data_IF_673674627404
#
_entry.id   IF_673674627404
#
_cell.length_a   1.000
_cell.length_b   1.000
_cell.length_c   1.000
_cell.angle_alpha   90.00
_cell.angle_beta   90.00
_cell.angle_gamma   90.00
#
_symmetry.space_group_name_H-M   'P 1'
#
loop_
_entity.id
_entity.type
_entity.pdbx_description
1 polymer ?
#
# COMPACT_ATOMS: atom_id res chain seq x y z
N UNK A 1 -3.66 -7.11 -1.03
CA UNK A 1 -3.92 -7.99 -1.66
C UNK A 1 -4.08 -9.40 -1.01
N UNK A 2 -5.11 -10.05 -0.56
CA UNK A 2 -4.69 -11.69 0.16
C UNK A 2 -4.98 -12.54 -0.94
N UNK A 3 -4.43 -13.47 -1.13
CA UNK A 3 -4.52 -14.55 -1.81
C UNK A 3 -4.53 -15.74 -0.99
N UNK A 4 -5.23 -16.72 -1.25
CA UNK A 4 -5.01 -17.97 -0.82
C UNK A 4 -5.49 -19.19 -1.78
N UNK A 5 -4.86 -19.91 -2.21
CA UNK A 5 -4.66 -20.95 -3.19
C UNK A 5 -4.34 -20.29 -4.43
N UNK A 6 -3.66 -19.79 -4.65
CA UNK A 6 -3.19 -19.05 -6.38
C UNK A 6 -4.20 -17.95 -6.79
N UNK A 7 -5.27 -17.83 -5.83
CA UNK A 7 -6.77 -16.94 -5.90
C UNK A 7 -6.79 -15.58 -5.08
N UNK A 8 -7.10 -14.76 -5.39
CA UNK A 8 -7.32 -13.26 -4.81
C UNK A 8 -8.72 -13.32 -3.84
N UNK A 9 -8.27 -13.39 -3.04
CA UNK A 9 -9.37 -13.22 -1.92
C UNK A 9 -10.27 -12.50 -1.04
N UNK A 10 -9.17 -11.21 -1.52
CA UNK A 10 -9.51 -9.97 -1.20
C UNK A 10 -8.52 -8.73 -1.27
N UNK A 11 -9.15 -7.44 -1.75
CA UNK A 11 -8.10 -6.36 -2.08
C UNK A 11 -8.34 -5.51 -1.54
N UNK A 12 -7.89 -4.39 -1.08
CA UNK A 12 -8.19 -2.94 -0.74
C UNK A 12 -8.67 -2.24 -2.10
N UNK A 13 -8.85 -2.13 -2.89
CA UNK A 13 -9.57 -1.51 -4.08
C UNK A 13 -11.16 -2.21 -4.23
N UNK A 14 -11.97 -1.02 -4.04
CA UNK A 14 -13.16 -0.98 -4.51
C UNK A 14 -13.68 -1.14 -5.78
N UNK A 15 -14.36 -0.50 -6.16
CA UNK A 15 -15.31 -0.67 -7.00
C UNK A 15 -14.28 0.28 -8.28
N UNK A 16 -13.65 1.39 -7.70
CA UNK A 16 -12.66 2.14 -8.47
C UNK A 16 -11.11 1.99 -7.42
N UNK A 17 -10.35 2.17 -8.38
CA UNK A 17 -8.57 2.48 -7.67
C UNK A 17 -8.68 3.13 -6.57
N UNK A 18 -9.86 4.07 -6.79
CA UNK A 18 -9.50 4.70 -5.55
C UNK A 18 -9.48 5.00 -4.27
N UNK A 19 -10.57 3.86 -4.01
CA UNK A 19 -10.71 2.93 -2.64
C UNK A 19 -9.34 2.41 -2.07
N UNK A 20 -9.43 1.95 -1.11
CA UNK A 20 -8.38 1.50 -0.15
C UNK A 20 -7.16 2.18 0.46
N UNK A 21 -5.91 1.80 0.28
CA UNK A 21 -4.92 2.80 0.94
C UNK A 21 -4.37 3.95 0.43
N UNK A 22 -4.43 5.22 1.25
CA UNK A 22 -4.09 6.53 0.56
C UNK A 22 -2.77 6.35 -0.67
N UNK A 23 -2.67 7.18 -1.71
CA UNK A 23 -2.17 6.76 -2.49
C UNK A 23 -1.05 8.34 -2.80
N UNK A 24 -0.32 8.30 -4.36
CA UNK A 24 0.78 9.62 -4.41
C UNK A 24 -0.22 11.00 -4.19
N UNK A 25 -1.70 10.50 -5.23
CA UNK A 25 -2.70 11.86 -5.38
C UNK A 25 -4.57 11.41 -5.22
N UNK A 26 -4.74 9.71 -4.97
CA UNK A 26 -5.38 9.38 -4.55
C UNK A 26 -5.81 9.62 -3.05
N UNK A 27 -7.58 9.97 -2.75
CA UNK A 27 -7.80 9.87 -1.41
C UNK A 27 -7.58 8.89 -0.36
N UNK A 28 -7.51 7.79 -1.00
CA UNK A 28 -8.06 5.95 -0.30
C UNK A 28 -9.50 6.25 0.34
N UNK A 29 -9.62 5.46 1.19
CA UNK A 29 -10.61 5.19 1.89
C UNK A 29 -10.90 6.41 2.37
N UNK A 30 -12.56 6.76 2.23
CA UNK A 30 -13.29 7.94 2.95
C UNK A 30 -14.70 7.63 3.71
N UNK A 31 -14.48 8.58 4.49
CA UNK A 31 -16.49 8.20 5.02
C UNK A 31 -17.42 8.40 4.23
N UNK A 32 -17.98 8.04 3.01
CA UNK A 32 -18.93 8.24 2.43
C UNK A 32 -19.97 9.16 2.59
N UNK A 33 -19.93 9.50 4.52
CA UNK A 33 -20.79 10.57 4.14
C UNK A 33 -20.60 12.26 4.48
N UNK A 34 -19.15 12.10 4.11
CA UNK A 34 -18.53 13.58 3.54
C UNK A 34 -18.56 13.60 2.17
N UNK A 35 -18.95 12.94 1.38
CA UNK A 35 -19.15 13.03 0.18
C UNK A 35 -20.14 13.80 -0.48
N UNK A 36 -21.85 14.15 -0.20
CA UNK A 36 -22.42 15.09 -0.36
C UNK A 36 -22.11 16.49 0.16
N UNK A 37 -21.43 16.98 0.98
CA UNK A 37 -20.43 18.15 1.37
C UNK A 37 -19.11 18.43 0.50
N UNK A 38 -18.76 17.51 0.15
CA UNK A 38 -17.33 17.66 -0.90
C UNK A 38 -18.03 18.43 -1.95
N UNK A 39 -19.60 17.86 -2.85
CA UNK A 39 -20.55 18.15 -3.39
C UNK A 39 -20.63 19.78 -3.22
N UNK A 40 -21.27 20.19 -2.56
CA UNK A 40 -21.69 21.62 -1.47
C UNK A 40 -20.62 22.26 -2.23
N UNK A 41 -19.34 21.96 -1.30
CA UNK A 41 -18.15 22.23 -1.85
C UNK A 41 -17.44 22.94 -2.89
N UNK A 42 -17.06 21.98 -3.43
CA UNK A 42 -17.11 21.99 -5.25
C UNK A 42 -17.98 22.14 -6.15
N UNK A 43 -19.25 21.95 -5.78
CA UNK A 43 -20.39 22.91 -7.00
C UNK A 43 -20.51 21.19 -8.08
N UNK A 44 -19.74 20.36 -7.93
CA UNK A 44 -20.06 19.25 -9.02
C UNK A 44 -19.72 17.86 -8.54
N UNK A 45 -20.50 16.67 -8.66
CA UNK A 45 -19.63 15.14 -8.42
C UNK A 45 -18.28 15.22 -9.43
N UNK A 46 -18.35 16.03 -10.90
CA UNK A 46 -17.27 15.68 -11.35
C UNK A 46 -15.78 16.20 -10.77
N UNK A 47 -16.34 17.85 -10.28
CA UNK A 47 -14.84 18.02 -9.40
C UNK A 47 -14.67 17.43 -8.28
N UNK A 48 -15.74 16.99 -7.61
CA UNK A 48 -15.12 16.14 -6.33
C UNK A 48 -14.12 15.05 -6.92
N UNK A 49 -15.38 14.49 -7.62
CA UNK A 49 -14.00 13.03 -8.33
C UNK A 49 -12.54 13.09 -8.83
N UNK A 50 -12.30 14.27 -9.50
CA UNK A 50 -11.04 14.65 -9.68
C UNK A 50 -10.32 15.45 -8.07
N UNK A 51 -11.07 15.88 -7.63
CA UNK A 51 -10.07 15.96 -6.09
C UNK A 51 -9.71 14.86 -5.40
N UNK A 52 -10.96 13.95 -5.47
CA UNK A 52 -10.10 12.47 -4.68
C UNK A 52 -9.19 11.32 -5.18
N UNK A 53 -9.33 11.50 -6.86
CA UNK A 53 -8.43 11.29 -7.76
C UNK A 53 -7.09 11.82 -8.08
N UNK A 54 -7.06 13.01 -7.66
CA UNK A 54 -5.19 13.80 -8.16
C UNK A 54 -5.06 15.06 -7.39
N UNK A 55 -5.77 15.46 -6.88
CA UNK A 55 -5.55 16.43 -5.90
C UNK A 55 -5.68 16.05 -4.18
N UNK A 56 -5.63 14.82 -4.03
CA UNK A 56 -5.86 14.71 -2.72
C UNK A 56 -4.46 13.13 -2.29
N UNK A 57 -4.44 12.18 -1.24
CA UNK A 57 -3.09 11.55 -0.89
C UNK A 57 -2.17 12.58 -0.36
N UNK A 58 -0.72 11.77 -0.63
CA UNK A 58 0.56 12.74 -0.18
C UNK A 58 0.12 14.28 -1.05
N UNK A 59 -0.35 13.97 -2.18
CA UNK A 59 0.08 15.13 -3.07
C UNK A 59 -1.20 16.88 -2.31
N UNK A 60 -2.17 15.77 -1.52
CA UNK A 60 -3.60 17.01 -1.24
C UNK A 60 -3.03 17.37 0.10
N UNK A 61 -2.22 16.68 0.79
CA UNK A 61 -1.42 17.07 2.16
C UNK A 61 -0.46 17.62 2.48
N UNK A 62 0.42 17.60 1.45
CA UNK A 62 2.14 17.65 1.46
C UNK A 62 2.48 18.71 0.30
N UNK A 63 1.52 18.61 -0.77
CA UNK A 63 1.91 19.60 -2.51
C UNK A 63 2.65 18.70 -3.58
N UNK A 64 3.40 17.30 -2.28
CA UNK A 64 4.14 16.62 -2.98
C UNK A 64 3.65 14.87 -3.23
N UNK A 65 3.79 14.66 -4.64
CA UNK A 65 3.09 12.74 -4.73
C UNK A 65 4.27 11.98 -4.58
N UNK A 66 5.78 12.50 -5.01
CA UNK A 66 6.66 11.20 -4.23
C UNK A 66 7.27 11.35 -2.61
N UNK A 67 6.99 10.13 -2.72
CA UNK A 67 7.07 9.79 -0.95
C UNK A 67 8.75 10.23 -0.43
N UNK A 68 9.77 10.88 -1.29
CA UNK A 68 10.99 10.74 -1.55
C UNK A 68 11.02 12.28 -0.99
N UNK A 69 10.19 13.26 -1.54
CA UNK A 69 10.03 14.72 -1.45
C UNK A 69 9.43 14.67 -0.43
N UNK A 70 8.33 14.12 -0.13
CA UNK A 70 7.22 14.03 0.83
C UNK A 70 7.97 13.77 2.38
N UNK A 71 8.98 12.98 2.36
CA UNK A 71 9.83 12.77 3.30
C UNK A 71 11.15 13.88 3.63
N UNK A 72 11.30 14.38 2.71
CA UNK A 72 12.57 15.67 3.02
C UNK A 72 11.79 17.11 3.65
N UNK A 73 10.72 16.86 3.16
CA UNK A 73 9.58 17.81 4.06
C UNK A 73 8.90 17.58 5.28
N UNK A 74 9.11 16.18 5.62
CA UNK A 74 8.87 15.75 7.33
C UNK A 74 10.64 15.85 7.73
N UNK A 75 11.31 16.04 7.48
CA UNK A 75 12.87 15.97 7.73
C UNK A 75 13.21 17.53 8.04
N UNK A 76 12.61 18.44 7.03
CA UNK A 76 12.93 19.65 7.21
C UNK A 76 11.32 20.66 8.08
N UNK A 77 10.68 19.48 9.08
CA UNK A 77 10.10 20.15 9.81
C UNK A 77 8.37 20.04 9.61
N UNK A 78 8.22 19.65 8.23
CA UNK A 78 6.92 19.59 7.85
C UNK A 78 5.94 19.22 8.68
N UNK A 79 4.67 19.38 9.52
CA UNK A 79 3.83 18.99 10.15
C UNK A 79 2.87 17.85 9.38
N UNK A 80 2.47 18.33 7.95
CA UNK A 80 1.75 17.52 7.31
C UNK A 80 2.26 16.29 6.79
N UNK A 81 3.38 16.68 6.09
CA UNK A 81 4.47 15.49 5.51
C UNK A 81 4.78 14.38 6.85
N UNK A 82 4.47 14.63 7.78
CA UNK A 82 5.00 13.90 8.73
C UNK A 82 2.83 13.17 9.03
N UNK A 83 2.57 13.86 9.56
CA UNK A 83 1.06 13.19 9.60
C UNK A 83 0.55 12.13 8.13
N UNK A 84 1.39 12.76 7.14
CA UNK A 84 1.12 11.60 5.80
C UNK A 84 1.62 10.36 5.72
N UNK A 85 2.66 10.75 6.13
CA UNK A 85 3.34 9.69 6.14
C UNK A 85 3.30 8.73 7.72
N UNK A 86 2.54 9.06 8.65
CA UNK A 86 2.18 8.35 10.06
C UNK A 86 1.00 7.69 9.26
N UNK A 87 -0.23 8.27 8.70
CA UNK A 87 -1.27 7.96 8.53
C UNK A 87 -0.70 6.87 7.10
N UNK A 88 0.05 6.97 6.02
CA UNK A 88 0.14 5.79 5.15
C UNK A 88 0.41 4.64 6.03
N UNK A 89 1.42 4.72 6.86
CA UNK A 89 2.12 3.53 7.65
C UNK A 89 1.17 2.82 8.19
N UNK A 90 0.38 3.67 9.48
CA UNK A 90 -0.88 2.51 9.89
C UNK A 90 -1.99 2.61 9.37
N UNK A 91 -2.08 2.92 7.80
CA UNK A 91 -3.38 1.94 7.03
C UNK A 91 -2.61 0.99 6.45
N UNK A 92 -1.70 1.18 5.93
CA UNK A 92 -0.91 -0.28 5.81
C UNK A 92 -0.83 -1.80 6.37
N UNK A 93 -0.42 -1.14 7.88
CA UNK A 93 -0.60 -1.64 9.15
C UNK A 93 -1.80 -2.30 9.36
N UNK A 94 -2.51 -1.70 9.18
CA UNK A 94 -4.17 -2.04 9.29
C UNK A 94 -4.66 -3.14 8.58
N UNK A 95 -4.28 -3.20 7.35
CA UNK A 95 -4.29 -3.59 6.13
C UNK A 95 -3.81 -5.58 6.47
N UNK A 96 -2.62 -5.40 6.67
CA UNK A 96 -1.69 -6.47 6.73
C UNK A 96 -2.61 -6.95 7.74
N UNK A 97 -2.94 -6.57 9.19
CA UNK A 97 -3.70 -7.02 10.23
C UNK A 97 -5.07 -8.32 9.94
N UNK A 98 -6.04 -7.18 8.88
CA UNK A 98 -6.83 -7.72 8.21
C UNK A 98 -6.97 -8.59 7.86
N UNK A 99 -5.82 -8.58 6.45
CA UNK A 99 -5.63 -9.91 5.86
C UNK A 99 -5.02 -11.21 6.32
N UNK A 100 -4.13 -10.82 7.38
CA UNK A 100 -3.72 -11.97 8.41
C UNK A 100 -5.18 -12.58 8.81
N UNK A 101 -6.02 -11.52 9.30
CA UNK A 101 -7.02 -12.55 9.71
C UNK A 101 -8.13 -13.39 8.77
N UNK A 102 -8.09 -12.90 7.52
CA UNK A 102 -8.90 -13.62 6.68
C UNK A 102 -8.37 -14.44 6.10
N UNK A 103 -6.72 -14.69 6.20
CA UNK A 103 -6.40 -15.79 5.99
C UNK A 103 -5.84 -16.87 6.98
N UNK A 104 -6.78 -16.83 8.04
CA UNK A 104 -6.55 -17.64 9.54
C UNK A 104 -5.69 -17.58 9.99
N UNK A 105 -4.60 -16.33 9.87
CA UNK A 105 -3.37 -16.45 9.97
C UNK A 105 -2.25 -17.36 9.86
N UNK A 106 -3.03 -18.46 8.71
CA UNK A 106 -2.37 -19.58 7.79
C UNK A 106 -1.07 -18.69 6.93
N UNK A 107 -0.27 -17.99 7.20
CA UNK A 107 0.10 -16.75 5.90
C UNK A 107 1.73 -17.27 5.53
N UNK A 108 1.90 -17.86 4.53
CA UNK A 108 3.06 -18.26 4.09
C UNK A 108 4.20 -16.94 3.63
N UNK A 109 4.15 -15.74 3.29
CA UNK A 109 4.61 -14.88 2.80
C UNK A 109 3.86 -13.53 2.68
N UNK A 110 4.53 -12.21 3.18
CA UNK A 110 4.15 -10.91 2.82
C UNK A 110 4.84 -10.70 1.63
N UNK A 111 4.48 -10.33 0.42
CA UNK A 111 4.85 -9.59 -0.60
C UNK A 111 5.17 -8.40 -0.87
N UNK A 112 6.12 -7.14 -0.82
CA UNK A 112 5.87 -6.29 -1.19
C UNK A 112 6.64 -5.57 -2.06
N UNK A 113 6.05 -5.07 -3.04
CA UNK A 113 6.86 -4.97 -4.56
C UNK A 113 6.58 -3.16 -4.74
N UNK A 114 6.56 -2.58 -5.43
CA UNK A 114 6.61 -1.07 -5.98
C UNK A 114 7.77 0.04 -5.59
N UNK A 115 7.54 1.25 -5.96
CA UNK A 115 8.51 2.13 -5.73
C UNK A 115 9.10 2.61 -4.20
N UNK A 116 7.84 2.08 -3.34
CA UNK A 116 8.49 2.63 -2.06
C UNK A 116 8.78 1.26 -1.39
N UNK A 117 8.19 0.65 -1.60
CA UNK A 117 8.84 -0.80 -0.68
C UNK A 117 10.22 -0.97 -1.37
N UNK A 118 10.50 -1.03 -2.38
CA UNK A 118 11.59 -1.46 -3.50
C UNK A 118 12.73 -0.18 -3.31
N UNK A 119 12.19 0.60 -2.50
CA UNK A 119 13.61 2.13 -2.20
C UNK A 119 13.83 2.63 -0.99
N UNK A 120 12.30 2.00 -0.46
CA UNK A 120 12.33 3.12 1.28
C UNK A 120 12.47 1.47 2.65
N UNK A 121 13.52 1.17 2.92
CA UNK A 121 13.64 0.20 3.98
C UNK A 121 13.20 0.87 5.34
N UNK A 122 13.57 1.89 5.43
CA UNK A 122 12.59 2.98 6.48
C UNK A 122 11.43 2.72 6.79
N UNK A 123 10.69 2.65 5.33
CA UNK A 123 9.08 2.93 5.82
C UNK A 123 8.72 1.47 5.58
N UNK A 124 9.61 0.45 5.08
CA UNK A 124 8.73 -0.87 5.95
C UNK A 124 9.26 -1.45 7.06
N UNK A 125 10.54 -0.90 7.66
CA UNK A 125 10.83 -1.34 9.15
C UNK A 125 9.36 -0.46 9.69
N UNK A 126 9.04 0.71 9.88
CA UNK A 126 8.42 1.29 10.69
C UNK A 126 6.92 0.46 10.12
N UNK A 127 6.70 0.22 9.25
CA UNK A 127 5.36 -0.40 9.06
C UNK A 127 5.00 -2.18 9.44
N UNK A 128 6.26 -2.73 9.69
CA UNK A 128 6.53 -3.77 10.30
C UNK A 128 6.90 -3.98 11.77
N UNK A 129 6.99 -2.72 12.56
CA UNK A 129 7.33 -2.61 13.92
C UNK A 129 6.53 -3.17 14.76
N UNK A 130 6.77 -3.93 15.43
CA UNK A 130 5.56 -4.86 16.21
C UNK A 130 5.61 -5.73 15.89
N UNK A 131 4.76 -6.64 14.39
CA UNK A 131 4.72 -7.54 13.92
C UNK A 131 5.66 -9.05 14.33
N UNK A 132 6.84 -8.54 14.72
CA UNK A 132 8.11 -9.86 15.21
C UNK A 132 7.13 -10.82 15.93
N UNK A 133 6.25 -9.88 17.00
CA UNK A 133 5.15 -10.36 18.37
C UNK A 133 4.21 -11.41 17.65
N UNK A 134 4.02 -11.33 16.34
CA UNK A 134 2.98 -12.79 15.49
C UNK A 134 3.48 -13.26 14.50
N UNK A 135 5.24 -12.99 14.75
CA UNK A 135 5.57 -14.25 13.78
C UNK A 135 6.24 -13.36 12.38
N UNK A 136 5.92 -12.20 12.19
CA UNK A 136 6.81 -11.54 10.88
C UNK A 136 8.02 -11.09 10.89
N UNK A 137 8.98 -11.49 10.33
CA UNK A 137 10.53 -11.61 10.11
C UNK A 137 10.69 -10.42 8.63
N UNK A 138 11.09 -9.42 8.66
CA UNK A 138 11.82 -8.51 7.37
C UNK A 138 13.40 -9.79 7.13
N UNK A 139 12.99 -10.49 6.30
CA UNK A 139 14.15 -11.28 5.78
C UNK A 139 15.35 -10.16 5.53
N UNK A 140 16.53 -10.33 5.58
CA UNK A 140 17.50 -9.51 5.06
C UNK A 140 18.05 -10.10 3.90
N UNK A 141 17.41 -12.02 3.25
CA UNK A 141 17.93 -12.06 2.02
C UNK A 141 16.25 -12.52 1.76
N UNK A 142 15.95 -11.74 0.65
CA UNK A 142 14.69 -11.76 0.01
C UNK A 142 14.54 -12.78 -1.34
N UNK A 143 15.63 -14.13 -1.40
CA UNK A 143 15.74 -14.84 -2.04
C UNK A 143 15.74 -16.41 -1.59
N UNK A 144 15.73 -16.65 -0.54
CA UNK A 144 15.72 -17.95 0.36
C UNK A 144 14.30 -17.75 1.46
N UNK A 145 13.31 -18.80 1.17
CA UNK A 145 13.29 -19.37 2.20
C UNK A 145 13.60 -20.74 2.47
N UNK A 146 13.66 -20.14 3.73
CA UNK A 146 15.38 -21.21 4.77
C UNK A 146 13.55 -22.11 4.90
N UNK A 147 13.93 -23.54 4.89
CA UNK A 147 13.16 -24.34 5.74
C UNK A 147 13.57 -24.85 6.88
N UNK A 148 14.71 -24.54 7.68
CA UNK A 148 15.37 -23.81 8.67
C UNK A 148 14.56 -23.66 9.98
N UNK A 149 13.64 -23.64 10.95
CA UNK A 149 13.21 -23.26 12.28
C UNK A 149 12.82 -21.75 12.54
N UNK A 150 12.07 -21.94 12.86
CA UNK A 150 10.48 -20.53 13.39
C UNK A 150 9.70 -20.70 12.49
N UNK A 151 8.47 -20.49 13.46
CA UNK A 151 7.52 -19.64 12.70
C UNK A 151 7.26 -18.33 12.24
N UNK A 152 8.41 -17.77 11.37
CA UNK A 152 7.88 -16.57 10.94
C UNK A 152 7.97 -16.07 9.77
N UNK A 153 6.88 -15.96 9.40
CA UNK A 153 6.43 -15.48 8.11
C UNK A 153 7.20 -14.12 7.59
N UNK A 154 8.25 -14.77 6.13
CA UNK A 154 9.03 -13.92 5.33
C UNK A 154 8.14 -13.20 5.03
N UNK A 155 8.72 -11.38 5.27
CA UNK A 155 8.32 -10.15 4.70
C UNK A 155 9.29 -9.93 3.23
N UNK A 156 8.97 -10.50 2.23
CA UNK A 156 9.71 -10.34 0.86
C UNK A 156 9.62 -8.37 0.24
N UNK A 157 10.68 -8.33 -0.46
CA UNK A 157 10.58 -7.30 -1.22
C UNK A 157 10.86 -7.85 -2.69
N UNK A 158 9.63 -7.41 -3.84
CA UNK A 158 10.05 -8.15 -5.13
C UNK A 158 10.22 -7.35 -5.44
N UNK A 159 10.64 -6.93 -6.61
CA UNK A 159 10.52 -6.03 -7.69
C UNK A 159 9.58 -6.10 -8.82
N UNK A 160 8.87 -5.25 -8.69
CA UNK A 160 7.49 -5.35 -9.50
C UNK A 160 8.33 -5.47 -11.62
N UNK A 161 7.76 -6.13 -12.04
CA UNK A 161 8.20 -6.32 -13.51
C UNK A 161 6.24 -6.88 -14.35
N UNK A 162 5.89 -5.57 -14.46
CA UNK A 162 4.51 -4.88 -15.36
C UNK A 162 4.53 -5.67 -16.98
N UNK A 163 5.31 -4.84 -17.36
CA UNK A 163 6.09 -5.03 -18.67
C UNK A 163 6.11 -6.16 -19.50
N UNK A 164 6.96 -6.75 -18.34
CA UNK A 164 7.40 -8.74 -18.71
C UNK A 164 6.47 -9.33 -18.47
N UNK A 165 5.01 -9.08 -17.24
CA UNK A 165 4.05 -9.91 -17.52
C UNK A 165 3.24 -9.68 -18.65
N UNK A 166 3.00 -8.38 -18.69
CA UNK A 166 2.24 -8.37 -19.86
C UNK A 166 2.66 -8.77 -21.18
N UNK A 167 3.74 -8.85 -21.23
CA UNK A 167 4.15 -9.42 -22.71
C UNK A 167 4.02 -10.82 -22.66
N UNK A 168 4.57 -11.43 -21.49
CA UNK A 168 3.83 -13.20 -21.38
C UNK A 168 3.09 -13.07 -21.73
N UNK A 169 1.96 -12.47 -21.13
CA UNK A 169 0.65 -13.11 -21.42
C UNK A 169 -0.05 -12.67 -22.83
N UNK A 170 0.43 -11.87 -24.01
CA UNK A 170 0.44 -11.86 -25.01
C UNK A 170 0.84 -12.52 -25.75
N UNK A 171 2.11 -13.15 -25.16
CA UNK A 171 2.27 -14.11 -25.91
C UNK A 171 2.16 -15.41 -26.03
N UNK A 172 1.28 -15.98 -24.81
CA UNK A 172 0.53 -17.46 -24.85
C UNK A 172 -0.76 -17.29 -25.39
N UNK A 173 -1.39 -15.81 -25.87
CA UNK A 173 -2.44 -15.57 -26.55
C UNK A 173 -2.06 -15.67 -28.21
N UNK A 174 -0.93 -15.66 -28.55
CA UNK A 174 -0.63 -15.40 -30.12
C UNK A 174 0.25 -17.03 -30.92
N UNK A 175 0.52 -17.30 -29.65
CA UNK A 175 1.09 -18.74 -29.92
C UNK A 175 0.17 -20.05 -29.61
#
# INVERSE_FOLDING_TARGET
NAVKNGKSIDTTMGYTPIDGLMMATRCGHIDPGVFPKLVEYYGSVKKVMEVMTKKSGFYGLTGEADMRLVKKLAEEGDEMANVAIERFINEVRKVIGAYMAELDYEVDAIVCSGGIAENDTEILRRIFEGYENVGLSLSKDTTKITDEECCYIPVMVIQANEELAMAKAVLKEVI
#
